data_IF_130743927055
#
_entry.id   IF_130743927055
#
_cell.length_a   1.000
_cell.length_b   1.000
_cell.length_c   1.000
_cell.angle_alpha   90.00
_cell.angle_beta   90.00
_cell.angle_gamma   90.00
#
_symmetry.space_group_name_H-M   'P 1'
#
loop_
_entity.id
_entity.type
_entity.pdbx_description
1 polymer ?
#
# COMPACT_ATOMS: atom_id res chain seq x y z
N UNK A 1 -14.54 -6.90 15.75
CA UNK A 1 -14.07 -7.62 16.49
C UNK A 1 -12.94 -8.40 15.40
N UNK A 2 -11.72 -7.47 15.23
CA UNK A 2 -11.11 -8.05 13.76
C UNK A 2 -9.64 -8.71 14.90
N UNK A 3 -9.35 -7.93 15.87
CA UNK A 3 -8.08 -8.46 16.33
C UNK A 3 -7.85 -9.55 17.10
N UNK A 4 -8.67 -10.51 17.44
CA UNK A 4 -8.84 -12.02 17.99
C UNK A 4 -8.56 -12.35 17.20
N UNK A 5 -9.09 -12.69 15.74
CA UNK A 5 -8.78 -13.80 14.60
C UNK A 5 -7.57 -13.48 14.20
N UNK A 6 -7.16 -11.78 13.87
CA UNK A 6 -6.00 -11.44 13.63
C UNK A 6 -4.58 -12.21 14.43
N UNK A 7 -4.52 -12.33 15.95
CA UNK A 7 -3.75 -12.80 16.72
C UNK A 7 -3.63 -14.22 16.72
N UNK A 8 -4.61 -15.24 16.34
CA UNK A 8 -4.82 -16.29 16.42
C UNK A 8 -4.06 -16.71 15.71
N UNK A 9 -3.82 -16.62 13.96
CA UNK A 9 -3.29 -16.57 12.95
C UNK A 9 -1.98 -16.21 12.72
N UNK A 10 -1.85 -15.23 13.67
CA UNK A 10 -0.54 -14.74 13.29
C UNK A 10 0.46 -16.10 14.74
N UNK A 11 0.13 -16.40 15.43
CA UNK A 11 0.16 -16.97 16.79
C UNK A 11 0.94 -18.50 16.04
N UNK A 12 -0.26 -18.96 15.56
CA UNK A 12 -0.18 -20.54 15.00
C UNK A 12 -0.03 -20.74 13.22
N UNK A 13 -0.03 -19.82 12.67
CA UNK A 13 0.14 -19.99 11.29
C UNK A 13 1.56 -18.99 10.77
N UNK A 14 1.37 -17.38 11.31
CA UNK A 14 3.13 -16.35 10.48
C UNK A 14 4.01 -16.94 11.78
N UNK A 15 4.02 -16.45 12.63
CA UNK A 15 5.10 -16.93 13.79
C UNK A 15 5.94 -18.32 13.28
N UNK A 16 5.22 -19.41 13.03
CA UNK A 16 5.90 -20.82 12.75
C UNK A 16 6.43 -20.67 11.58
N UNK A 17 5.64 -20.38 10.11
CA UNK A 17 6.26 -20.48 8.66
C UNK A 17 7.45 -19.18 8.97
N UNK A 18 7.53 -18.14 9.40
CA UNK A 18 8.38 -17.43 9.35
C UNK A 18 10.01 -18.17 10.28
N UNK A 19 9.83 -18.64 11.44
CA UNK A 19 10.62 -19.01 12.15
C UNK A 19 11.09 -20.66 10.96
N UNK A 20 10.29 -21.35 10.34
CA UNK A 20 10.42 -22.28 9.62
C UNK A 20 11.16 -22.06 8.68
N UNK A 21 10.93 -20.88 7.42
CA UNK A 21 11.77 -20.07 6.56
C UNK A 21 13.26 -19.43 6.71
N UNK A 22 13.05 -18.93 7.83
CA UNK A 22 14.16 -17.91 8.59
C UNK A 22 15.75 -19.45 9.09
N UNK A 23 15.15 -20.26 9.87
CA UNK A 23 15.97 -21.38 10.60
C UNK A 23 16.68 -22.33 8.96
N UNK A 24 15.36 -22.65 7.76
CA UNK A 24 15.72 -23.26 7.28
C UNK A 24 16.79 -22.26 6.28
N UNK A 25 16.85 -21.35 5.92
CA UNK A 25 17.58 -20.51 5.48
C UNK A 25 18.75 -20.50 5.79
N UNK A 26 19.10 -20.46 7.13
CA UNK A 26 20.05 -20.27 7.88
C UNK A 26 20.97 -21.84 8.22
N UNK A 27 19.88 -22.56 7.83
CA UNK A 27 20.79 -24.47 7.86
C UNK A 27 21.50 -24.65 6.70
N UNK A 28 20.98 -24.46 5.61
CA UNK A 28 21.55 -24.18 4.48
C UNK A 28 22.78 -23.55 3.97
N UNK A 29 22.78 -22.34 4.55
CA UNK A 29 23.57 -21.26 4.33
C UNK A 29 23.38 -20.95 2.57
N UNK A 30 22.36 -21.07 1.89
CA UNK A 30 22.10 -21.10 0.48
C UNK A 30 20.84 -20.04 0.07
N UNK A 31 20.86 -19.48 -0.59
CA UNK A 31 19.59 -18.83 -1.18
C UNK A 31 18.46 -19.67 -0.99
N UNK A 32 16.74 -18.85 -1.21
CA UNK A 32 15.93 -19.44 -1.32
C UNK A 32 15.53 -19.77 -2.14
N UNK A 33 16.50 -19.83 -3.78
CA UNK A 33 16.36 -20.34 -4.96
C UNK A 33 16.98 -21.94 -4.88
N UNK A 34 18.63 -22.03 -4.19
CA UNK A 34 19.09 -23.30 -4.06
C UNK A 34 18.30 -24.27 -2.63
N UNK A 35 17.51 -23.72 -1.93
CA UNK A 35 16.95 -24.09 -0.70
C UNK A 35 16.23 -25.62 -0.51
N UNK A 36 15.46 -25.69 -1.88
CA UNK A 36 15.15 -26.79 -2.16
C UNK A 36 15.59 -27.89 -3.23
N UNK A 37 17.13 -27.82 -3.08
CA UNK A 37 18.07 -28.96 -3.46
C UNK A 37 17.92 -30.46 -3.03
N UNK A 38 17.77 -30.17 -1.38
CA UNK A 38 17.26 -31.37 -0.58
C UNK A 38 16.28 -31.72 -1.16
N UNK A 39 15.11 -30.97 -1.89
CA UNK A 39 13.81 -32.33 -2.04
C UNK A 39 13.21 -31.68 -3.43
N UNK A 40 14.07 -32.25 -4.39
CA UNK A 40 13.68 -32.04 -5.69
C UNK A 40 12.76 -31.75 -6.03
N UNK A 41 11.51 -32.21 -5.51
CA UNK A 41 10.00 -32.40 -6.04
C UNK A 41 9.25 -30.99 -5.91
N UNK A 42 10.44 -30.20 -4.46
CA UNK A 42 9.88 -29.15 -3.80
C UNK A 42 10.74 -27.63 -4.76
N UNK A 43 11.23 -28.18 -5.43
CA UNK A 43 12.11 -26.91 -6.59
C UNK A 43 11.60 -25.99 -6.97
N UNK A 44 10.12 -26.00 -7.23
CA UNK A 44 8.85 -25.47 -8.16
C UNK A 44 8.85 -24.04 -7.04
N UNK A 45 8.88 -24.36 -5.69
CA UNK A 45 8.21 -23.37 -4.52
C UNK A 45 9.34 -22.10 -4.98
N UNK A 46 10.57 -22.59 -4.96
CA UNK A 46 11.76 -21.17 -4.97
C UNK A 46 11.52 -20.41 -6.37
N UNK A 47 11.11 -21.57 -7.16
CA UNK A 47 11.35 -20.79 -8.16
C UNK A 47 10.16 -19.56 -8.74
N UNK A 48 8.82 -20.10 -8.20
CA UNK A 48 7.75 -19.75 -7.58
C UNK A 48 7.79 -18.15 -6.70
N UNK A 49 8.57 -18.73 -5.46
CA UNK A 49 8.57 -17.58 -4.37
C UNK A 49 9.82 -16.27 -5.23
N UNK A 50 10.94 -16.50 -6.20
CA UNK A 50 11.73 -15.70 -6.93
C UNK A 50 10.53 -14.62 -7.97
N UNK A 51 9.61 -15.48 -8.51
CA UNK A 51 8.65 -14.98 -9.73
C UNK A 51 8.05 -13.92 -8.95
N UNK A 52 6.97 -14.26 -8.04
CA UNK A 52 6.15 -13.57 -7.19
C UNK A 52 6.90 -12.51 -6.46
N UNK A 53 8.40 -12.65 -6.14
CA UNK A 53 9.25 -11.43 -5.61
C UNK A 53 9.29 -9.87 -6.49
N UNK A 54 9.92 -10.73 -7.88
CA UNK A 54 9.57 -10.06 -8.84
C UNK A 54 8.51 -8.71 -9.32
N UNK A 55 7.49 -9.92 -9.47
CA UNK A 55 6.45 -9.23 -9.66
C UNK A 55 5.91 -8.11 -8.60
N UNK A 56 6.31 -8.49 -7.20
CA UNK A 56 5.92 -7.30 -6.59
C UNK A 56 6.90 -6.29 -5.92
N UNK A 57 8.41 -6.15 -6.72
CA UNK A 57 8.98 -5.28 -6.57
C UNK A 57 8.80 -4.30 -8.05
N UNK A 58 8.28 -4.58 -9.09
CA UNK A 58 8.02 -3.82 -10.14
C UNK A 58 6.67 -3.36 -9.60
N UNK A 59 5.48 -3.82 -8.84
CA UNK A 59 4.28 -2.81 -8.37
C UNK A 59 4.75 -1.67 -7.02
N UNK A 60 5.84 -2.62 -6.11
CA UNK A 60 6.16 -1.48 -5.47
C UNK A 60 6.81 -0.26 -5.69
N UNK A 61 7.81 -0.24 -6.63
CA UNK A 61 8.39 0.60 -7.11
C UNK A 61 7.47 2.01 -7.24
N UNK A 62 6.15 1.39 -8.02
CA UNK A 62 5.55 2.47 -8.51
C UNK A 62 4.36 3.48 -7.35
N UNK A 63 4.11 2.73 -6.10
CA UNK A 63 3.84 3.19 -5.09
C UNK A 63 4.69 3.82 -3.90
N UNK A 64 6.12 3.43 -3.91
CA UNK A 64 7.35 4.30 -3.37
C UNK A 64 7.41 5.06 -4.58
N UNK A 65 7.30 5.30 -5.87
CA UNK A 65 7.41 6.23 -6.54
C UNK A 65 6.59 7.42 -6.12
N UNK A 66 5.11 7.21 -6.18
CA UNK A 66 4.42 7.92 -5.36
C UNK A 66 4.51 9.02 -4.39
N UNK A 67 4.48 7.88 -3.06
CA UNK A 67 5.14 8.25 -1.89
C UNK A 67 6.16 9.71 -2.23
N UNK A 68 6.95 9.48 -2.77
CA UNK A 68 8.19 9.93 -2.83
C UNK A 68 8.06 11.10 -3.37
N UNK A 69 7.20 11.46 -4.20
CA UNK A 69 6.36 12.51 -5.28
C UNK A 69 6.00 13.24 -4.14
N UNK A 70 4.75 12.70 -3.46
CA UNK A 70 3.53 13.17 -2.19
C UNK A 70 4.72 14.18 -0.94
N UNK A 71 5.78 12.96 -0.73
CA UNK A 71 6.68 13.86 0.22
C UNK A 71 7.70 14.99 -0.45
N UNK A 72 7.73 14.87 -1.25
CA UNK A 72 8.61 15.66 -1.87
C UNK A 72 7.90 17.42 -2.38
N UNK A 73 6.49 17.26 -2.33
CA UNK A 73 5.62 18.44 -2.71
C UNK A 73 5.20 18.60 -0.95
N UNK A 74 5.39 17.76 -0.21
CA UNK A 74 4.90 18.52 0.98
C UNK A 74 6.42 18.95 1.63
N UNK A 75 7.73 18.86 1.04
CA UNK A 75 8.31 19.36 2.39
C UNK A 75 8.99 20.94 1.39
N UNK A 76 8.14 21.50 -0.13
CA UNK A 76 8.11 22.48 -0.85
C UNK A 76 7.92 23.39 0.32
N UNK A 77 8.12 24.16 0.62
CA UNK A 77 8.18 25.01 1.84
C UNK A 77 6.68 25.79 1.31
N UNK A 78 6.18 25.80 0.20
CA UNK A 78 4.96 26.42 -0.07
C UNK A 78 4.16 26.38 0.62
N UNK A 79 3.65 27.18 1.40
CA UNK A 79 2.34 26.99 2.36
C UNK A 79 0.98 26.70 1.57
N UNK A 80 1.15 26.24 -0.07
CA UNK A 80 0.42 25.40 -0.26
C UNK A 80 0.62 24.60 -1.30
N UNK A 81 0.07 23.33 -0.31
CA UNK A 81 0.32 22.14 -1.44
C UNK A 81 -0.63 21.72 -1.99
N UNK A 82 -0.20 21.38 -3.47
CA UNK A 82 -1.13 21.28 -4.72
C UNK A 82 -2.23 20.56 -4.26
N UNK A 83 -2.57 19.28 -3.39
CA UNK A 83 -4.50 19.07 -2.67
C UNK A 83 -5.03 19.72 -1.98
N UNK A 84 -4.72 21.28 -1.57
CA UNK A 84 -5.20 22.19 -0.67
C UNK A 84 -6.40 22.41 -1.33
N UNK A 85 -6.13 22.96 -2.67
CA UNK A 85 -7.10 23.83 -2.84
C UNK A 85 -7.48 23.31 -4.50
N UNK A 86 -8.54 24.20 -4.96
CA UNK A 86 -9.07 23.35 -6.47
C UNK A 86 -8.98 24.38 -7.74
N UNK A 87 -7.76 25.35 -7.40
CA UNK A 87 -7.46 26.42 -8.22
C UNK A 87 -6.77 25.52 -9.48
N UNK A 88 -6.42 24.56 -9.58
CA UNK A 88 -5.21 23.55 -10.83
C UNK A 88 -5.74 23.35 -12.07
N UNK A 89 -5.15 23.35 -12.94
CA UNK A 89 -5.77 23.02 -14.18
C UNK A 89 -6.26 21.48 -14.60
N UNK A 90 -6.12 20.96 -13.69
CA UNK A 90 -6.34 19.62 -13.54
C UNK A 90 -7.40 19.22 -12.83
N UNK A 91 -8.33 20.41 -12.42
CA UNK A 91 -9.46 20.16 -11.77
C UNK A 91 -10.73 20.53 -12.51
N UNK A 92 -11.66 19.82 -11.99
CA UNK A 92 -13.14 20.05 -12.40
C UNK A 92 -13.96 20.73 -12.11
N UNK A 93 -15.23 21.07 -12.73
CA UNK A 93 -15.95 22.07 -12.15
C UNK A 93 -16.77 21.28 -10.93
N UNK A 94 -16.15 20.31 -10.51
CA UNK A 94 -16.69 19.43 -9.25
C UNK A 94 -16.21 19.22 -7.86
N UNK A 95 -14.89 20.16 -8.64
CA UNK A 95 -14.12 19.79 -7.76
C UNK A 95 -14.07 20.60 -6.20
N UNK A 96 -13.56 20.21 -5.01
CA UNK A 96 -14.35 20.94 -3.93
C UNK A 96 -13.39 21.06 -2.61
N UNK A 97 -12.98 22.32 -2.47
CA UNK A 97 -11.56 21.90 -0.91
C UNK A 97 -12.73 21.87 0.37
N UNK A 98 -12.04 21.35 0.92
CA UNK A 98 -12.49 21.31 2.77
C UNK A 98 -12.01 22.88 3.13
N UNK A 99 -11.57 23.66 2.73
CA UNK A 99 -11.22 25.10 3.37
C UNK A 99 -12.17 26.34 3.17
N UNK A 100 -12.86 26.24 2.25
CA UNK A 100 -14.04 26.89 1.25
C UNK A 100 -15.22 26.88 2.08
N UNK A 101 -15.52 28.39 2.71
CA UNK A 101 -16.89 28.40 3.55
C UNK A 101 -17.45 27.99 2.56
N UNK A 102 -18.89 27.77 3.35
CA UNK A 102 -20.14 26.97 2.72
C UNK A 102 -21.37 28.30 2.51
N UNK A 103 -21.31 28.65 1.33
CA UNK A 103 -22.03 29.83 0.69
C UNK A 103 -23.55 29.28 0.94
N UNK A 104 -24.22 29.43 1.48
CA UNK A 104 -25.55 28.91 1.27
C UNK A 104 -26.20 29.13 0.35
N UNK A 105 -26.55 28.81 -0.79
CA UNK A 105 -26.87 28.75 -1.52
C UNK A 105 -28.93 28.71 -1.90
N UNK A 106 -29.91 29.47 -1.87
CA UNK A 106 -31.01 29.34 -0.99
C UNK A 106 -31.66 28.15 -2.59
N UNK A 107 -31.23 27.80 -3.37
CA UNK A 107 -31.56 26.87 -4.54
C UNK A 107 -30.53 25.69 -4.67
N UNK A 108 -29.50 25.23 -3.26
CA UNK A 108 -29.05 23.94 -3.18
C UNK A 108 -29.27 23.54 -1.69
N UNK A 109 -30.37 22.40 -1.59
CA UNK A 109 -30.11 21.87 -0.10
C UNK A 109 -28.61 21.22 0.27
N UNK A 110 -28.87 21.29 1.55
CA UNK A 110 -27.21 20.72 1.90
C UNK A 110 -27.06 18.46 1.51
N UNK A 111 -28.07 17.97 1.31
CA UNK A 111 -28.15 16.74 0.69
C UNK A 111 -27.20 16.86 -0.75
N UNK A 112 -28.00 17.95 -1.25
CA UNK A 112 -27.26 17.70 -2.86
C UNK A 112 -25.67 18.57 -2.95
N UNK A 113 -25.42 19.17 -1.58
CA UNK A 113 -24.15 19.92 -1.21
C UNK A 113 -23.15 19.14 -1.10
N UNK A 114 -23.13 17.55 -0.57
CA UNK A 114 -22.79 16.51 0.15
C UNK A 114 -22.87 15.67 -0.68
N UNK A 115 -23.67 15.30 -1.97
CA UNK A 115 -23.56 14.58 -2.86
C UNK A 115 -24.03 13.05 -2.48
N UNK A 116 -24.93 13.13 -1.26
CA UNK A 116 -25.08 12.12 -0.51
C UNK A 116 -26.88 11.91 -1.19
N UNK A 117 -26.79 10.61 -1.72
CA UNK A 117 -28.48 10.07 -2.35
C UNK A 117 -28.82 9.82 -0.97
#
# INVERSE_FOLDING_TARGET
AFLIPYVISLIFCGAPLFILETTWGQLLSIGGLGMFKICPIFKGVGIAAAVMAFWLNIYYIVVLSWAMCYLWESIRLDSNVPWRNCDHQWNTPRCRSEYEPLTCDNNRTIAKYFNVQ
#
